data_IF_488462019843
#
_entry.id   IF_488462019843
#
_cell.length_a   1.000
_cell.length_b   1.000
_cell.length_c   1.000
_cell.angle_alpha   90.00
_cell.angle_beta   90.00
_cell.angle_gamma   90.00
#
_symmetry.space_group_name_H-M   'P 1'
#
loop_
_entity.id
_entity.type
_entity.pdbx_description
1 polymer ?
#
# COMPACT_ATOMS: atom_id res chain seq x y z
N UNK A 1 -26.47 3.89 -3.99
CA UNK A 1 -26.32 5.37 -3.98
C UNK A 1 -24.70 5.17 -4.18
N UNK A 2 -24.31 5.60 -5.12
CA UNK A 2 -22.66 5.62 -5.29
C UNK A 2 -21.75 6.26 -4.42
N UNK A 3 -21.23 4.88 -3.55
CA UNK A 3 -20.22 5.73 -2.64
C UNK A 3 -18.84 6.46 -3.74
N UNK A 4 -19.16 8.11 -3.08
CA UNK A 4 -18.58 9.33 -3.77
C UNK A 4 -16.71 8.69 -2.48
N UNK A 5 -16.33 8.43 -3.55
CA UNK A 5 -14.78 7.46 -2.69
C UNK A 5 -14.07 8.93 -3.32
N UNK A 6 -12.70 9.09 -2.59
CA UNK A 6 -11.88 9.96 -3.03
C UNK A 6 -10.89 9.65 -4.48
N UNK A 7 -10.89 10.57 -5.68
CA UNK A 7 -10.52 10.35 -6.56
C UNK A 7 -8.65 10.10 -6.50
N UNK A 8 -8.27 10.08 -5.87
CA UNK A 8 -6.87 9.20 -5.54
C UNK A 8 -6.35 7.93 -5.70
N UNK A 9 -7.69 7.11 -5.29
CA UNK A 9 -7.89 5.93 -5.38
C UNK A 9 -8.59 5.14 -6.50
N UNK A 10 -7.98 4.15 -7.00
CA UNK A 10 -8.79 3.53 -8.22
C UNK A 10 -10.06 2.98 -7.95
N UNK A 11 -10.98 4.26 -8.43
CA UNK A 11 -12.32 3.93 -8.06
C UNK A 11 -13.24 2.93 -8.72
N UNK A 12 -12.84 2.92 -10.41
CA UNK A 12 -12.86 1.83 -11.34
C UNK A 12 -12.73 0.20 -10.54
N UNK A 13 -11.16 0.04 -10.53
CA UNK A 13 -11.01 -1.69 -10.17
C UNK A 13 -11.93 -1.30 -8.45
N UNK A 14 -11.41 -0.33 -7.67
CA UNK A 14 -13.16 -0.52 -5.96
C UNK A 14 -14.30 -1.14 -7.11
N UNK A 15 -14.67 -0.79 -7.53
CA UNK A 15 -15.91 -0.42 -7.87
C UNK A 15 -16.34 -2.61 -8.35
N UNK A 16 -15.49 -2.08 -9.39
CA UNK A 16 -15.03 -3.79 -10.01
C UNK A 16 -14.89 -4.59 -8.44
N UNK A 17 -14.22 -4.70 -8.11
CA UNK A 17 -13.71 -5.24 -7.19
C UNK A 17 -15.08 -5.98 -5.97
N UNK A 18 -15.49 -4.47 -5.68
CA UNK A 18 -16.30 -4.47 -4.43
C UNK A 18 -17.81 -4.15 -4.73
N UNK A 19 -17.80 -3.13 -5.59
CA UNK A 19 -19.22 -2.85 -5.67
C UNK A 19 -19.00 -1.44 -4.82
N UNK A 20 -20.65 -1.61 -4.22
CA UNK A 20 -20.99 -0.18 -3.48
C UNK A 20 -21.39 -0.61 -2.14
N UNK A 21 -20.53 -1.27 -1.91
CA UNK A 21 -20.39 -2.08 -0.28
C UNK A 21 -19.66 -1.13 0.46
N UNK A 22 -19.86 -0.74 1.64
CA UNK A 22 -19.39 0.18 2.62
C UNK A 22 -18.37 -0.98 3.43
N UNK A 23 -19.16 -1.26 3.53
CA UNK A 23 -18.86 -2.67 4.43
C UNK A 23 -17.12 -3.35 4.51
N UNK A 24 -17.58 -4.14 3.40
CA UNK A 24 -16.03 -4.69 2.78
C UNK A 24 -15.31 -3.51 2.64
N UNK A 25 -15.56 -1.89 1.72
CA UNK A 25 -14.07 -0.88 1.85
C UNK A 25 -13.45 -1.13 2.93
N UNK A 26 -14.58 -0.95 4.32
CA UNK A 26 -13.83 0.05 5.20
C UNK A 26 -13.44 -1.30 5.70
N UNK A 27 -13.48 -2.48 5.97
CA UNK A 27 -12.52 -3.37 6.28
C UNK A 27 -10.98 -3.69 5.68
N UNK A 28 -11.10 -3.17 4.10
CA UNK A 28 -10.36 -3.31 3.17
C UNK A 28 -9.54 -1.86 4.23
N UNK A 29 -9.92 -1.10 3.90
CA UNK A 29 -8.69 0.50 4.29
C UNK A 29 -8.59 0.29 5.72
N UNK A 30 -9.31 -0.54 7.09
CA UNK A 30 -8.89 -0.80 8.13
C UNK A 30 -7.95 -1.36 8.08
N UNK A 31 -8.07 -3.20 7.17
CA UNK A 31 -6.73 -3.84 7.36
C UNK A 31 -5.38 -3.11 6.96
N UNK A 32 -5.44 -2.18 5.45
CA UNK A 32 -4.12 -1.67 5.02
C UNK A 32 -3.51 -0.89 6.18
N UNK A 33 -4.58 -0.10 6.83
CA UNK A 33 -4.07 0.97 7.95
C UNK A 33 -3.60 0.40 9.01
N UNK A 34 -4.04 -0.80 9.69
CA UNK A 34 -3.57 -1.49 10.88
C UNK A 34 -2.61 -2.46 10.57
N UNK A 35 -2.59 -3.00 9.23
CA UNK A 35 -1.51 -4.11 9.21
C UNK A 35 -0.29 -3.58 7.93
N UNK A 36 -1.15 -3.39 7.19
CA UNK A 36 -0.15 -3.11 5.83
C UNK A 36 1.24 -1.66 5.91
N UNK A 37 0.28 -0.77 6.62
CA UNK A 37 1.30 0.50 7.03
C UNK A 37 2.38 0.01 7.78
N UNK A 38 2.20 -0.86 9.43
CA UNK A 38 2.79 -1.09 9.89
C UNK A 38 4.30 -2.37 9.35
N UNK A 39 3.92 -2.76 8.69
CA UNK A 39 4.74 -3.96 7.86
C UNK A 39 5.48 -2.99 7.08
N UNK A 40 4.77 -2.14 5.78
CA UNK A 40 5.86 -1.23 5.20
C UNK A 40 6.56 -0.27 5.92
N UNK A 41 6.21 -0.03 6.94
CA UNK A 41 7.39 0.77 7.88
C UNK A 41 8.66 -0.35 8.25
N UNK A 42 8.37 -1.29 8.69
CA UNK A 42 9.26 -2.58 9.20
C UNK A 42 9.73 -2.64 7.92
N UNK A 43 9.84 -2.39 6.76
CA UNK A 43 10.62 -2.61 5.68
C UNK A 43 12.36 -1.49 5.89
N UNK A 44 11.72 -0.53 5.79
CA UNK A 44 13.37 0.17 6.61
C UNK A 44 13.96 -0.25 7.01
N UNK A 45 13.73 -0.74 7.94
CA UNK A 45 14.67 -1.42 9.11
C UNK A 45 14.80 -2.62 8.68
N UNK A 46 14.70 -3.75 7.59
CA UNK A 46 14.69 -4.77 7.17
C UNK A 46 15.76 -4.85 5.73
N UNK A 47 15.61 -3.81 4.82
CA UNK A 47 16.54 -2.73 4.06
C UNK A 47 17.82 -2.08 5.07
N UNK A 48 17.93 -1.64 5.91
CA UNK A 48 18.38 -0.80 6.57
C UNK A 48 19.62 -1.79 7.22
N UNK A 49 18.92 -3.13 7.94
CA UNK A 49 19.79 -3.87 7.87
C UNK A 49 20.77 -4.70 7.21
N UNK A 50 20.17 -4.91 5.90
CA UNK A 50 20.83 -5.59 4.76
C UNK A 50 19.85 -6.95 4.71
N UNK A 51 18.85 -6.87 5.85
CA UNK A 51 18.20 -8.25 5.50
C UNK A 51 17.23 -8.23 3.65
N UNK A 52 17.78 -8.44 3.11
CA UNK A 52 17.54 -8.53 2.04
C UNK A 52 16.12 -9.80 1.40
N UNK A 53 16.63 -10.73 2.19
CA UNK A 53 15.47 -12.31 2.35
C UNK A 53 14.17 -11.33 2.99
N UNK A 54 14.06 -10.94 4.45
CA UNK A 54 13.30 -10.33 5.16
C UNK A 54 12.37 -9.27 3.69
N UNK A 55 13.44 -8.29 3.83
CA UNK A 55 12.83 -6.73 3.11
C UNK A 55 12.02 -7.82 1.74
N UNK A 56 12.71 -8.61 0.62
CA UNK A 56 11.86 -9.45 -0.29
C UNK A 56 10.46 -9.84 0.12
N UNK A 57 10.56 -10.39 0.88
CA UNK A 57 9.41 -11.08 1.76
C UNK A 57 7.74 -10.28 2.09
N UNK A 58 8.57 -9.07 2.60
CA UNK A 58 7.58 -7.90 3.19
C UNK A 58 7.11 -7.61 2.03
N UNK A 59 7.57 -6.56 0.72
CA UNK A 59 7.20 -6.59 -0.05
C UNK A 59 6.62 -7.10 -1.12
N UNK A 60 6.74 -8.68 -1.31
CA UNK A 60 5.76 -9.81 -1.60
C UNK A 60 4.53 -9.93 -1.11
N UNK A 61 4.13 -9.80 0.32
CA UNK A 61 3.46 -9.82 0.75
C UNK A 61 2.34 -8.66 0.83
N UNK A 62 3.08 -7.83 0.46
CA UNK A 62 2.03 -6.06 0.77
C UNK A 62 1.41 -5.88 -1.18
N UNK A 63 2.29 -5.75 -1.83
CA UNK A 63 1.58 -6.07 -3.09
C UNK A 63 0.24 -6.10 -3.59
N UNK A 64 -0.65 -7.05 -3.04
CA UNK A 64 -1.73 -7.55 -2.98
C UNK A 64 -2.83 -5.81 -2.18
N UNK A 65 -2.36 -5.93 -1.67
CA UNK A 65 -2.63 -4.50 -0.32
C UNK A 65 -2.75 -3.06 -1.22
N UNK A 66 -1.82 -2.89 -1.16
CA UNK A 66 -2.12 -1.49 -2.46
C UNK A 66 -2.84 -1.56 -3.51
N UNK A 67 -3.23 -2.91 -4.30
CA UNK A 67 -4.30 -3.22 -5.35
C UNK A 67 -5.87 -2.87 -5.00
N UNK A 68 -5.99 -3.77 -3.85
CA UNK A 68 -7.22 -3.96 -3.09
C UNK A 68 -7.52 -3.13 -2.66
N UNK A 69 -7.01 -1.77 -1.81
CA UNK A 69 -6.71 -0.38 -1.44
C UNK A 69 -7.55 0.39 -2.60
N UNK A 70 -7.24 -0.14 -3.86
CA UNK A 70 -7.27 1.18 -5.03
C UNK A 70 -5.88 2.47 -5.39
N UNK A 71 -4.53 1.54 -4.62
CA UNK A 71 -3.63 2.11 -4.83
C UNK A 71 -2.83 1.49 -5.78
N UNK A 72 -3.87 0.94 -6.99
CA UNK A 72 -2.99 0.29 -8.18
C UNK A 72 -1.53 0.57 -8.82
N UNK A 73 -1.65 1.99 -8.72
CA UNK A 73 -0.48 3.31 -9.31
C UNK A 73 0.61 3.26 -8.67
N UNK A 74 0.47 2.26 -7.22
CA UNK A 74 1.87 2.18 -5.90
C UNK A 74 2.21 0.72 -6.20
N UNK A 75 1.15 -0.58 -6.30
CA UNK A 75 1.70 -1.53 -6.85
C UNK A 75 2.82 -1.38 -7.75
N UNK A 76 3.26 -1.00 -8.90
CA UNK A 76 4.09 -1.25 -10.07
C UNK A 76 5.28 -0.65 -9.41
N UNK A 77 5.62 0.35 -8.47
CA UNK A 77 6.64 0.82 -8.12
C UNK A 77 7.34 -0.19 -6.82
N UNK A 78 6.37 -0.97 -6.27
CA UNK A 78 6.55 -1.73 -5.17
C UNK A 78 6.88 -3.10 -6.16
N UNK A 79 6.62 -3.73 -6.85
CA UNK A 79 6.65 -4.65 -7.85
C UNK A 79 8.52 -4.40 -8.33
N UNK A 80 8.90 -3.13 -8.43
CA UNK A 80 10.35 -2.70 -9.18
C UNK A 80 11.14 -3.12 -7.79
N UNK A 81 10.52 -2.10 -6.94
CA UNK A 81 11.08 -2.64 -5.82
C UNK A 81 11.55 -4.00 -5.27
N UNK A 82 10.77 -5.14 -5.57
CA UNK A 82 11.01 -6.19 -4.90
C UNK A 82 11.88 -6.83 -5.70
N UNK A 83 12.13 -6.49 -6.73
CA UNK A 83 12.93 -6.94 -8.26
C UNK A 83 14.11 -6.55 -7.64
N UNK A 84 14.64 -5.44 -7.53
CA UNK A 84 15.86 -4.60 -7.06
C UNK A 84 16.29 -5.37 -5.98
N UNK A 85 15.75 -5.50 -4.72
CA UNK A 85 16.01 -6.19 -3.63
C UNK A 85 16.35 -7.63 -4.26
N UNK A 86 15.66 -8.40 -4.89
CA UNK A 86 16.09 -9.82 -5.36
C UNK A 86 17.26 -9.64 -6.28
N UNK A 87 17.73 -8.42 -7.26
CA UNK A 87 19.03 -8.53 -7.78
C UNK A 87 19.98 -7.97 -7.01
N UNK A 88 19.49 -8.09 -5.88
CA UNK A 88 20.91 -7.43 -4.66
C UNK A 88 21.79 -5.93 -4.77
N UNK A 89 21.08 -5.53 -5.52
CA UNK A 89 21.03 -3.82 -5.53
C UNK A 89 21.97 -3.04 -4.61
N UNK A 90 22.42 -1.99 -4.22
CA UNK A 90 22.95 -1.37 -3.20
C UNK A 90 22.09 -1.21 -2.45
N UNK A 91 22.22 -0.96 -1.13
CA UNK A 91 21.53 -0.61 0.00
C UNK A 91 21.15 0.97 -0.04
N UNK A 92 21.48 1.35 -0.80
CA UNK A 92 21.42 2.99 -0.86
C UNK A 92 20.15 3.21 -1.83
N UNK A 93 20.22 2.80 -3.06
CA UNK A 93 19.74 2.69 -4.14
C UNK A 93 17.90 2.02 -3.53
N UNK A 94 18.33 0.90 -2.65
CA UNK A 94 17.21 0.29 -1.96
C UNK A 94 16.62 1.53 -1.63
N UNK A 95 16.75 1.96 -0.39
CA UNK A 95 16.54 2.86 0.37
C UNK A 95 15.90 4.31 -0.40
N UNK A 96 16.81 4.80 -1.60
CA UNK A 96 15.95 5.96 -1.98
C UNK A 96 14.41 5.55 -2.88
N UNK A 97 14.32 4.10 -3.30
CA UNK A 97 13.37 3.53 -3.73
C UNK A 97 12.40 3.83 -2.67
N UNK A 98 12.72 2.72 -1.74
CA UNK A 98 12.05 3.07 -0.65
C UNK A 98 11.47 4.20 0.23
N UNK A 99 11.83 5.27 0.35
CA UNK A 99 11.53 6.86 0.55
C UNK A 99 10.74 7.34 -0.72
N UNK A 100 10.98 7.20 -1.73
CA UNK A 100 10.38 7.81 -2.76
C UNK A 100 8.60 7.24 -2.76
N UNK A 101 9.01 6.19 -2.46
CA UNK A 101 7.18 5.09 -2.44
C UNK A 101 6.95 5.45 -1.09
N UNK A 102 7.21 5.46 0.26
CA UNK A 102 6.82 6.28 1.32
C UNK A 102 6.62 7.21 0.96
N UNK A 103 6.95 8.63 0.84
CA UNK A 103 6.25 9.67 0.47
C UNK A 103 5.13 9.61 -0.15
N UNK A 104 5.03 8.82 -1.17
CA UNK A 104 4.05 8.96 -1.76
C UNK A 104 2.46 8.02 -0.99
N UNK A 105 2.96 7.12 -0.37
CA UNK A 105 2.23 6.40 0.63
C UNK A 105 1.55 7.27 1.66
N UNK A 106 2.31 8.08 1.88
CA UNK A 106 1.85 8.71 3.64
C UNK A 106 1.59 10.20 3.26
N UNK A 107 1.32 10.35 1.45
CA UNK A 107 0.54 11.38 1.36
C UNK A 107 -1.21 10.88 1.02
N UNK A 108 -0.96 9.47 1.02
CA UNK A 108 -2.18 8.99 0.76
C UNK A 108 -2.72 8.32 2.04
N UNK A 109 -1.94 7.91 3.00
CA UNK A 109 -2.53 7.55 4.22
C UNK A 109 -4.14 8.07 4.76
N UNK A 110 -3.66 9.49 4.69
CA UNK A 110 -4.86 10.40 5.30
C UNK A 110 -6.34 10.17 4.60
N UNK A 111 -5.89 10.23 3.56
CA UNK A 111 -7.08 10.07 2.41
C UNK A 111 -7.52 8.50 2.70
N UNK A 112 -7.21 7.29 2.88
CA UNK A 112 -7.45 6.27 3.52
C UNK A 112 -8.36 6.35 4.56
N UNK A 113 -7.50 7.07 5.87
CA UNK A 113 -8.23 7.40 7.21
C UNK A 113 -9.94 7.75 6.77
N UNK A 114 -9.49 9.24 6.24
CA UNK A 114 -10.83 9.76 6.19
C UNK A 114 -11.79 8.84 5.59
N UNK A 115 -11.41 8.16 4.50
CA UNK A 115 -12.60 7.06 3.60
C UNK A 115 -13.28 6.34 4.75
N UNK A 116 -11.72 5.68 5.65
CA UNK A 116 -12.42 4.32 6.50
C UNK A 116 -13.43 4.72 7.12
N UNK A 117 -12.72 6.25 7.73
CA UNK A 117 -13.78 6.65 9.17
C UNK A 117 -15.38 6.87 8.41
N UNK A 118 -15.61 7.42 7.24
CA UNK A 118 -16.64 7.81 6.91
C UNK A 118 -17.39 6.38 6.22
N UNK A 119 -16.91 5.81 5.31
CA UNK A 119 -17.47 4.42 5.19
C UNK A 119 -17.88 3.75 6.86
N UNK A 120 -17.36 3.17 7.83
CA UNK A 120 -17.42 2.99 8.98
C UNK A 120 -19.42 3.75 9.64
N UNK A 121 -19.23 4.79 9.11
CA UNK A 121 -20.74 4.85 9.65
C UNK A 121 -21.83 4.82 8.59
N UNK A 122 -22.10 4.17 7.53
CA UNK A 122 -22.81 4.20 6.53
C UNK A 122 -23.57 2.52 7.19
#
# INVERSE_FOLDING_TARGET
MALQLNPSLDLAYIDQAYGEDPVILYMIFDAFLSDSVPRWRALQGALESGDLKESASIVHGLKPSFTMTGLTHVRPKVEVLEKAIKDEQSKEHLLDMYHRISAEIDGLIPILESESERLKTL
#
